data_IF_330099809942
#
_entry.id   IF_330099809942
#
_cell.length_a   1.000
_cell.length_b   1.000
_cell.length_c   1.000
_cell.angle_alpha   90.00
_cell.angle_beta   90.00
_cell.angle_gamma   90.00
#
_symmetry.space_group_name_H-M   'P 1'
#
loop_
_entity.id
_entity.type
_entity.pdbx_description
1 polymer ?
#
# COMPACT_ATOMS: atom_id res chain seq x y z
N UNK A 1 -7.01 -33.90 -26.07
CA UNK A 1 -7.17 -32.55 -25.80
C UNK A 1 -5.92 -31.64 -26.45
N UNK A 2 -6.90 -30.68 -27.30
CA UNK A 2 -5.80 -29.58 -27.85
C UNK A 2 -5.43 -28.81 -26.82
N UNK A 3 -3.99 -28.23 -26.89
CA UNK A 3 -3.66 -27.24 -26.11
C UNK A 3 -4.47 -26.01 -26.17
N UNK A 4 -5.07 -25.82 -25.37
CA UNK A 4 -6.09 -24.69 -25.52
C UNK A 4 -4.63 -23.53 -25.10
N UNK A 5 -4.65 -22.75 -26.25
CA UNK A 5 -3.37 -21.91 -26.13
C UNK A 5 -3.58 -20.94 -25.03
N UNK A 6 -2.63 -20.29 -24.10
CA UNK A 6 -2.75 -19.41 -22.96
C UNK A 6 -3.53 -18.40 -23.01
N UNK A 7 -4.62 -17.65 -23.32
CA UNK A 7 -5.11 -16.61 -23.38
C UNK A 7 -3.93 -15.48 -23.45
N UNK A 8 -3.74 -14.95 -24.92
CA UNK A 8 -2.73 -14.34 -24.61
C UNK A 8 -3.22 -12.81 -24.21
N UNK A 9 -2.35 -12.03 -22.66
CA UNK A 9 -3.06 -11.27 -22.53
C UNK A 9 -2.92 -10.16 -22.95
N UNK A 10 -3.88 -9.40 -23.93
CA UNK A 10 -4.35 -8.75 -24.99
C UNK A 10 -4.18 -6.81 -24.20
N UNK A 11 -3.04 -6.42 -24.15
CA UNK A 11 -2.38 -5.55 -23.93
C UNK A 11 -1.57 -5.25 -22.62
N UNK A 12 -1.35 -6.49 -21.85
CA UNK A 12 -0.46 -6.55 -21.60
C UNK A 12 -1.06 -6.13 -19.82
N UNK A 13 -2.21 -6.14 -19.89
CA UNK A 13 -2.85 -5.13 -18.75
C UNK A 13 -2.81 -5.63 -17.37
N UNK A 14 -2.72 -6.67 -17.43
CA UNK A 14 -2.35 -7.88 -16.06
C UNK A 14 -1.70 -7.58 -15.48
N UNK A 15 -0.21 -7.18 -16.15
CA UNK A 15 1.39 -6.96 -15.78
C UNK A 15 1.15 -5.37 -15.26
N UNK A 16 0.48 -4.35 -16.18
CA UNK A 16 0.16 -3.10 -15.60
C UNK A 16 -0.35 -3.01 -14.37
N UNK A 17 -1.27 -4.42 -14.21
CA UNK A 17 -2.06 -3.83 -12.83
C UNK A 17 -1.41 -4.43 -11.62
N UNK A 18 -0.69 -5.30 -11.68
CA UNK A 18 0.64 -6.00 -10.56
C UNK A 18 1.15 -5.00 -10.33
N UNK A 19 1.49 -3.85 -11.33
CA UNK A 19 2.89 -2.94 -11.30
C UNK A 19 1.81 -1.81 -10.15
N UNK A 20 0.94 -1.33 -10.98
CA UNK A 20 0.25 -0.33 -10.45
C UNK A 20 -0.27 -0.56 -8.70
N UNK A 21 -0.64 -2.00 -8.16
CA UNK A 21 -0.76 -2.50 -7.03
C UNK A 21 0.18 -3.19 -6.37
N UNK A 22 1.77 -3.24 -6.59
CA UNK A 22 2.62 -2.71 -6.18
C UNK A 22 3.00 -1.62 -5.64
N UNK A 23 2.95 -0.22 -6.34
CA UNK A 23 3.05 0.80 -6.24
C UNK A 23 2.04 1.10 -5.03
N UNK A 24 0.69 0.74 -5.08
CA UNK A 24 -0.34 1.31 -4.08
C UNK A 24 -0.49 0.92 -3.03
N UNK A 25 0.89 -0.21 -2.90
CA UNK A 25 0.32 -0.95 -1.20
C UNK A 25 1.69 -0.40 -0.77
N UNK A 26 3.00 0.35 -1.22
CA UNK A 26 4.36 0.78 -0.51
C UNK A 26 4.11 1.96 -0.26
N UNK A 27 3.57 2.76 -1.40
CA UNK A 27 3.15 4.27 -1.30
C UNK A 27 2.77 4.77 0.42
N UNK A 28 1.74 4.09 0.55
CA UNK A 28 1.01 4.81 1.91
C UNK A 28 2.85 5.01 3.02
N UNK A 29 3.41 3.83 3.16
CA UNK A 29 4.64 3.56 4.56
C UNK A 29 5.33 4.52 3.69
N UNK A 30 5.62 4.72 2.36
CA UNK A 30 6.82 5.41 1.62
C UNK A 30 6.94 7.08 2.27
N UNK A 31 5.34 7.40 2.08
CA UNK A 31 4.97 8.67 2.29
C UNK A 31 5.01 8.94 3.83
N UNK A 32 4.89 8.13 4.48
CA UNK A 32 5.16 8.52 6.38
C UNK A 32 6.19 8.57 6.57
N UNK A 33 6.99 7.74 6.31
CA UNK A 33 8.73 7.84 6.34
C UNK A 33 9.24 9.11 6.07
N UNK A 34 8.91 9.36 4.20
CA UNK A 34 9.29 10.71 4.04
C UNK A 34 8.35 11.98 4.70
N UNK A 35 7.45 11.26 5.37
CA UNK A 35 6.99 13.09 6.49
C UNK A 35 7.24 12.68 7.89
N UNK A 36 8.03 12.08 8.10
CA UNK A 36 8.44 12.00 9.66
C UNK A 36 9.37 13.19 10.06
N UNK A 37 9.43 14.10 9.55
CA UNK A 37 10.33 15.16 9.35
C UNK A 37 9.12 16.34 10.03
N UNK A 38 8.21 16.44 9.71
CA UNK A 38 6.66 16.83 9.92
C UNK A 38 6.64 16.33 11.35
N UNK A 39 6.26 15.27 11.51
CA UNK A 39 5.49 14.43 13.00
C UNK A 39 6.37 15.45 14.16
N UNK A 40 7.76 15.31 13.90
CA UNK A 40 9.03 15.46 14.68
C UNK A 40 9.08 17.02 14.98
N UNK A 41 9.00 17.73 14.45
CA UNK A 41 8.73 19.19 14.53
C UNK A 41 7.75 19.69 15.12
N UNK A 42 6.33 18.89 14.62
CA UNK A 42 4.72 18.92 15.21
C UNK A 42 4.65 18.67 16.94
N UNK A 43 5.66 16.89 17.40
CA UNK A 43 5.50 16.49 18.24
C UNK A 43 6.95 16.49 19.30
N UNK A 44 7.16 17.70 19.36
CA UNK A 44 8.96 17.45 20.12
C UNK A 44 8.66 17.18 21.48
N UNK A 45 9.37 15.97 22.09
CA UNK A 45 9.55 15.28 22.96
C UNK A 45 9.56 13.60 23.05
N UNK A 46 8.78 13.63 21.64
CA UNK A 46 8.42 11.98 21.64
C UNK A 46 9.78 11.49 20.37
N UNK A 47 10.20 10.17 20.86
CA UNK A 47 11.16 9.50 19.58
C UNK A 47 10.29 9.06 18.63
N UNK A 48 10.10 10.02 17.78
CA UNK A 48 8.58 9.80 17.06
C UNK A 48 9.07 8.38 16.12
N UNK A 49 10.86 8.67 15.66
CA UNK A 49 11.24 7.51 14.68
C UNK A 49 11.56 6.04 15.57
N UNK A 50 11.58 6.06 16.42
CA UNK A 50 11.84 4.65 17.16
C UNK A 50 10.72 4.03 17.35
N UNK A 51 9.09 4.61 17.72
CA UNK A 51 7.99 4.52 18.26
C UNK A 51 7.40 4.14 16.71
N UNK A 52 8.00 4.84 15.54
CA UNK A 52 7.13 4.41 14.24
C UNK A 52 7.74 3.23 13.72
N UNK A 53 8.61 3.37 13.87
CA UNK A 53 9.23 1.69 13.58
C UNK A 53 9.04 0.78 13.99
N UNK A 54 8.84 0.72 15.21
CA UNK A 54 8.56 -0.81 16.20
C UNK A 54 6.92 -0.69 16.25
N UNK A 55 6.12 0.39 16.04
CA UNK A 55 4.39 0.14 16.12
C UNK A 55 4.28 -0.45 14.29
N UNK A 56 5.25 0.41 13.51
CA UNK A 56 4.90 -0.38 12.18
C UNK A 56 4.69 -1.75 11.87
N UNK A 57 6.55 -2.56 12.13
CA UNK A 57 6.81 -3.50 12.07
C UNK A 57 6.27 -4.70 12.68
N UNK A 58 6.04 -4.52 13.81
CA UNK A 58 5.44 -5.17 14.99
C UNK A 58 3.61 -5.50 14.19
N UNK A 59 3.05 -4.92 14.32
CA UNK A 59 1.74 -4.92 13.44
C UNK A 59 1.88 -5.53 12.39
N UNK A 60 2.77 -5.19 10.96
CA UNK A 60 3.04 -5.59 10.13
C UNK A 60 3.04 -7.19 9.95
N UNK A 61 3.88 -7.23 11.10
CA UNK A 61 4.25 -8.82 11.06
C UNK A 61 3.49 -9.81 11.49
N UNK A 62 2.55 -9.52 12.62
CA UNK A 62 1.57 -10.00 13.11
C UNK A 62 0.35 -10.51 12.16
N UNK A 63 0.10 -9.52 11.06
CA UNK A 63 -0.80 -9.59 10.34
C UNK A 63 -0.42 -10.26 9.05
N UNK A 64 0.84 -10.55 8.82
CA UNK A 64 1.45 -11.41 7.66
C UNK A 64 1.04 -12.70 8.39
N UNK A 65 1.46 -13.15 9.48
CA UNK A 65 1.63 -14.48 10.04
C UNK A 65 -0.06 -15.23 9.99
N UNK A 66 -1.04 -14.21 10.34
CA UNK A 66 -2.53 -14.45 10.90
C UNK A 66 -3.29 -14.79 9.53
N UNK A 67 -2.39 -13.79 8.62
CA UNK A 67 -3.08 -13.78 7.07
C UNK A 67 -2.23 -15.39 6.29
N UNK A 68 -1.35 -16.04 6.94
CA UNK A 68 -0.93 -17.11 6.73
C UNK A 68 -1.81 -18.36 7.06
N UNK A 69 -2.24 -18.21 8.05
CA UNK A 69 -3.14 -19.35 8.77
C UNK A 69 -4.29 -18.75 8.91
N UNK A 70 -4.96 -17.77 8.51
CA UNK A 70 -6.65 -17.66 8.44
C UNK A 70 -7.04 -17.37 6.99
N UNK A 71 -6.15 -16.86 5.87
CA UNK A 71 -6.46 -16.12 4.65
C UNK A 71 -7.54 -17.14 3.58
N UNK A 72 -7.95 -18.29 3.74
CA UNK A 72 -8.58 -19.23 3.43
C UNK A 72 -9.75 -18.64 3.80
N UNK A 73 -10.27 -18.17 4.89
CA UNK A 73 -11.62 -17.55 4.90
C UNK A 73 -12.19 -16.62 4.27
N UNK A 74 -11.31 -15.78 3.73
CA UNK A 74 -11.46 -14.22 3.29
C UNK A 74 -11.40 -14.30 2.00
N UNK A 75 -12.70 -13.53 1.20
CA UNK A 75 -13.18 -13.62 0.22
C UNK A 75 -11.70 -12.19 -0.79
N UNK A 76 -10.80 -12.96 -0.82
CA UNK A 76 -9.07 -12.20 -1.23
C UNK A 76 -9.70 -10.75 -2.06
N UNK A 77 -10.61 -10.83 -2.98
CA UNK A 77 -10.91 -9.92 -3.93
C UNK A 77 -11.62 -8.49 -2.87
N UNK A 78 -12.74 -9.21 -2.02
CA UNK A 78 -13.39 -7.92 -0.93
C UNK A 78 -12.21 -7.34 -0.02
N UNK A 79 -11.41 -8.34 0.73
CA UNK A 79 -10.36 -7.77 1.57
C UNK A 79 -9.60 -7.07 0.62
N UNK A 80 -8.90 -7.04 0.00
CA UNK A 80 -7.94 -6.02 -0.91
C UNK A 80 -8.72 -4.69 -1.31
N UNK A 81 -9.97 -4.81 -1.81
CA UNK A 81 -10.56 -3.40 -1.83
C UNK A 81 -10.86 -3.19 -0.65
N UNK A 82 -11.46 -3.27 0.33
CA UNK A 82 -11.75 -2.84 1.83
C UNK A 82 -10.27 -2.24 1.95
N UNK A 83 -9.25 -3.22 2.41
CA UNK A 83 -8.13 -2.32 2.88
C UNK A 83 -7.44 -1.26 2.13
N UNK A 84 -7.67 -1.05 0.81
CA UNK A 84 -7.04 -0.02 0.14
C UNK A 84 -7.70 1.38 0.45
N UNK A 85 -9.37 0.84 0.60
CA UNK A 85 -9.97 2.17 0.42
C UNK A 85 -9.87 2.98 2.13
N UNK A 86 -9.81 1.65 3.14
CA UNK A 86 -9.48 2.06 4.53
C UNK A 86 -7.90 2.46 4.38
N UNK A 87 -6.80 2.31 3.51
CA UNK A 87 -5.31 2.55 3.74
C UNK A 87 -5.55 4.17 3.36
N UNK A 88 -6.35 3.90 2.22
CA UNK A 88 -6.32 5.75 1.40
C UNK A 88 -6.99 6.93 2.68
N UNK A 89 -8.06 6.22 3.17
CA UNK A 89 -9.14 7.27 4.22
C UNK A 89 -7.75 7.41 5.21
N UNK A 90 -7.23 6.17 5.74
CA UNK A 90 -6.29 6.97 6.89
C UNK A 90 -4.50 7.33 6.65
N UNK A 91 -4.43 7.40 5.58
CA UNK A 91 -3.00 8.23 4.63
C UNK A 91 -3.57 9.51 4.82
N UNK A 92 -5.00 9.79 4.27
CA UNK A 92 -5.21 11.10 4.08
C UNK A 92 -5.26 12.01 5.44
N UNK A 93 -6.26 11.20 6.27
CA UNK A 93 -6.71 11.99 7.43
C UNK A 93 -5.05 11.90 8.79
N UNK A 94 -3.89 11.40 8.59
CA UNK A 94 -3.08 11.25 9.11
C UNK A 94 -2.41 12.56 9.55
N UNK A 95 -1.85 13.77 8.22
CA UNK A 95 -1.34 14.83 8.56
C UNK A 95 -2.18 15.63 8.69
N UNK A 96 -3.69 15.55 8.94
CA UNK A 96 -4.57 16.68 9.16
C UNK A 96 -4.50 16.38 11.21
N UNK A 97 -4.70 15.66 11.69
CA UNK A 97 -4.60 15.14 13.36
C UNK A 97 -3.94 16.29 13.86
N UNK A 98 -2.27 15.83 13.42
CA UNK A 98 -2.16 17.22 14.12
C UNK A 98 -2.13 19.02 14.15
N UNK A 99 -3.23 19.00 13.28
CA UNK A 99 -3.47 20.43 13.08
C UNK A 99 -4.70 20.63 14.00
N UNK A 100 -5.62 19.50 14.13
CA UNK A 100 -6.53 19.42 14.78
C UNK A 100 -6.71 19.16 16.19
N UNK A 101 -6.07 18.14 16.78
CA UNK A 101 -5.86 17.65 18.26
C UNK A 101 -4.82 18.60 18.64
N UNK A 102 -5.06 18.99 20.53
CA UNK A 102 -3.99 19.49 21.19
C UNK A 102 -3.05 18.36 21.17
N UNK A 103 -1.47 18.54 21.49
CA UNK A 103 -0.63 18.06 21.29
C UNK A 103 -0.62 16.40 22.02
N UNK A 104 -1.29 15.92 23.38
CA UNK A 104 -1.22 15.22 23.55
C UNK A 104 -1.92 14.31 23.02
N UNK A 105 -3.50 14.54 22.97
CA UNK A 105 -4.20 14.33 22.14
C UNK A 105 -3.41 13.53 20.91
N UNK A 106 -2.97 14.24 20.01
CA UNK A 106 -2.68 14.05 18.44
C UNK A 106 -1.49 12.49 18.52
N UNK A 107 -0.89 13.24 19.35
CA UNK A 107 0.23 11.63 19.40
C UNK A 107 -0.55 10.09 19.36
N UNK A 108 -1.28 9.98 20.54
CA UNK A 108 -1.81 8.76 20.37
C UNK A 108 -3.24 8.87 19.05
N UNK A 109 -3.57 9.58 18.82
CA UNK A 109 -4.48 9.23 17.10
C UNK A 109 -3.63 9.00 16.19
N UNK A 110 -2.15 9.81 15.99
CA UNK A 110 -0.83 9.35 15.36
C UNK A 110 -0.44 7.75 15.10
N UNK A 111 -0.20 7.45 16.71
CA UNK A 111 0.15 6.44 16.66
C UNK A 111 -0.99 4.92 16.58
N UNK A 112 -2.11 5.58 16.85
CA UNK A 112 -3.26 4.47 16.47
C UNK A 112 -3.67 4.57 14.96
N UNK A 113 -3.42 5.31 14.27
CA UNK A 113 -3.25 5.31 12.55
C UNK A 113 -2.03 4.46 12.30
N UNK A 114 -0.86 4.92 12.82
CA UNK A 114 0.21 4.00 12.09
C UNK A 114 0.12 2.46 12.48
N UNK A 115 -0.05 1.98 13.50
CA UNK A 115 -0.32 0.97 13.61
C UNK A 115 -1.26 0.15 13.01
N UNK A 116 -2.49 0.75 12.77
CA UNK A 116 -3.94 0.24 11.45
C UNK A 116 -3.25 0.37 10.39
N UNK A 117 -2.98 1.34 9.56
CA UNK A 117 -1.75 1.38 8.10
C UNK A 117 -1.28 -0.11 8.58
N UNK A 118 -0.19 0.04 9.07
CA UNK A 118 0.75 -1.21 8.91
C UNK A 118 -0.03 -2.15 9.03
N UNK A 119 -0.90 -2.93 10.04
CA UNK A 119 -1.92 -4.05 9.74
C UNK A 119 -2.61 -4.15 8.65
N UNK A 120 -3.28 -3.26 7.84
CA UNK A 120 -4.37 -3.43 6.73
C UNK A 120 -2.75 -3.27 5.88
N UNK A 121 -1.85 -2.90 5.55
CA UNK A 121 -0.72 -3.28 4.59
C UNK A 121 -0.08 -4.29 5.12
N UNK A 122 0.06 -5.10 5.99
CA UNK A 122 0.00 -6.46 5.95
C UNK A 122 -1.08 -7.84 5.60
N UNK A 123 -2.43 -7.63 5.17
CA UNK A 123 -3.47 -7.87 4.78
C UNK A 123 -3.26 -7.54 3.31
N UNK A 124 -3.22 -6.24 2.80
CA UNK A 124 -2.67 -6.12 1.84
C UNK A 124 -2.20 -7.00 0.67
N UNK A 125 -0.64 -6.85 1.39
CA UNK A 125 0.57 -7.24 0.57
C UNK A 125 0.24 -9.12 0.84
N UNK A 126 0.09 -9.47 1.99
CA UNK A 126 0.13 -10.81 2.03
C UNK A 126 -0.95 -11.51 0.83
N UNK A 127 -2.39 -10.53 0.10
CA UNK A 127 -3.41 -10.76 -0.23
C UNK A 127 -3.21 -10.52 -2.26
N UNK A 128 -2.21 -9.62 -1.99
CA UNK A 128 -1.51 -9.35 -3.17
C UNK A 128 -0.47 -9.99 -3.83
N UNK A 129 0.69 -10.80 -3.25
CA UNK A 129 1.20 -11.54 -3.51
C UNK A 129 0.85 -12.66 -3.84
N UNK A 130 -0.73 -13.54 -2.86
CA UNK A 130 -1.34 -14.45 -2.82
C UNK A 130 -2.13 -14.64 -4.80
N UNK A 131 -3.06 -13.14 -4.98
CA UNK A 131 -3.19 -13.26 -6.33
C UNK A 131 -2.23 -12.99 -7.02
N UNK A 132 -0.81 -12.58 -7.00
CA UNK A 132 0.30 -12.91 -7.75
C UNK A 132 0.85 -13.85 -8.49
N UNK A 133 0.76 -15.09 -7.44
CA UNK A 133 0.87 -16.09 -7.21
C UNK A 133 0.32 -17.12 -7.88
N UNK A 134 -1.12 -16.96 -8.02
CA UNK A 134 -2.41 -18.15 -8.20
C UNK A 134 -2.22 -17.37 -10.25
N UNK A 135 -1.20 -16.25 -10.67
CA UNK A 135 -1.97 -16.33 -12.12
C UNK A 135 -0.83 -16.20 -12.73
N UNK A 136 0.83 -16.17 -12.22
CA UNK A 136 1.95 -16.62 -13.03
C UNK A 136 2.98 -16.19 -12.26
N UNK A 137 4.49 -17.27 -12.46
CA UNK A 137 5.62 -16.46 -11.33
C UNK A 137 5.97 -15.13 -12.02
N UNK A 138 5.50 -14.51 -12.98
CA UNK A 138 6.13 -13.54 -13.59
C UNK A 138 5.16 -12.47 -12.99
N UNK A 139 3.94 -12.49 -12.39
CA UNK A 139 3.25 -11.15 -11.71
C UNK A 139 3.99 -11.06 -10.37
N UNK A 140 4.40 -11.74 -9.64
CA UNK A 140 5.34 -11.77 -8.23
C UNK A 140 6.59 -10.46 -8.81
N UNK A 141 7.27 -11.01 -9.87
CA UNK A 141 8.27 -10.28 -10.32
C UNK A 141 7.79 -8.64 -10.73
N UNK A 142 6.71 -8.50 -11.20
CA UNK A 142 6.11 -7.61 -11.49
C UNK A 142 5.46 -6.64 -10.52
N UNK A 143 5.17 -7.25 -9.79
CA UNK A 143 4.59 -6.73 -8.68
C UNK A 143 5.66 -5.94 -7.78
N UNK A 144 6.74 -6.53 -7.31
CA UNK A 144 8.04 -6.09 -6.72
C UNK A 144 8.70 -5.17 -7.11
N UNK A 145 8.40 -4.93 -8.84
CA UNK A 145 9.10 -4.15 -9.41
C UNK A 145 7.90 -2.95 -9.37
N UNK A 146 7.37 -3.27 -9.17
CA UNK A 146 6.18 -1.88 -9.00
C UNK A 146 6.15 -1.07 -6.92
N UNK A 147 6.62 -2.34 -6.41
CA UNK A 147 6.92 -1.98 -4.85
C UNK A 147 8.43 -0.99 -5.06
N UNK A 148 8.76 -1.47 -5.62
CA UNK A 148 10.41 -0.34 -6.17
C UNK A 148 10.24 0.88 -6.33
N UNK A 149 9.42 0.86 -7.81
CA UNK A 149 9.00 2.19 -7.95
C UNK A 149 7.99 2.61 -7.54
N UNK A 150 7.52 2.61 -6.26
CA UNK A 150 6.95 3.60 -4.99
C UNK A 150 7.75 3.96 -4.81
N UNK A 151 8.90 4.18 -3.94
CA UNK A 151 10.11 4.09 -3.16
C UNK A 151 10.94 5.33 -4.34
N UNK A 152 11.22 5.37 -5.91
CA UNK A 152 12.05 5.82 -6.07
C UNK A 152 10.85 7.62 -6.83
N UNK A 153 9.72 6.70 -6.91
CA UNK A 153 8.61 8.10 -7.04
C UNK A 153 8.31 9.11 -5.56
N UNK A 154 8.20 8.52 -4.33
CA UNK A 154 8.55 9.38 -3.18
C UNK A 154 9.58 10.15 -3.21
N UNK A 155 10.73 9.23 -3.60
CA UNK A 155 12.52 10.32 -3.36
C UNK A 155 12.46 11.50 -4.17
N UNK A 156 11.62 10.94 -5.34
CA UNK A 156 11.98 12.51 -6.47
C UNK A 156 11.10 12.88 -5.99
N UNK A 157 10.24 13.16 -5.49
CA UNK A 157 8.76 13.78 -4.75
C UNK A 157 9.60 14.63 -3.28
N UNK A 158 10.31 13.99 -2.56
CA UNK A 158 11.09 14.72 -1.61
C UNK A 158 11.93 15.68 -2.25
N UNK A 159 13.09 15.07 -3.20
CA UNK A 159 13.75 16.05 -3.66
C UNK A 159 12.73 17.43 -4.34
N UNK A 160 12.01 17.35 -5.26
CA UNK A 160 10.86 18.27 -5.41
C UNK A 160 10.50 19.20 -4.60
N UNK A 161 10.10 18.58 -2.88
CA UNK A 161 9.34 19.41 -1.91
C UNK A 161 10.96 20.19 -1.34
N UNK A 162 12.23 19.89 -1.31
CA UNK A 162 13.26 20.42 -0.69
C UNK A 162 13.66 21.54 -1.42
N UNK A 163 13.49 21.57 -2.86
CA UNK A 163 13.99 22.79 -3.71
C UNK A 163 12.71 23.51 -3.58
N UNK A 164 11.47 22.80 -3.90
CA UNK A 164 10.08 24.25 -3.72
C UNK A 164 10.18 24.81 -2.20
N UNK A 165 10.36 24.18 -0.99
CA UNK A 165 9.83 24.51 0.37
C UNK A 165 11.72 24.54 0.94
N UNK A 166 12.01 25.41 0.87
CA UNK A 166 13.50 25.09 1.25
C UNK A 166 13.46 25.48 2.98
N UNK A 167 13.98 24.45 3.70
CA UNK A 167 13.56 24.37 5.08
C UNK A 167 14.96 24.91 5.55
N UNK A 168 15.28 26.66 5.26
CA UNK A 168 16.18 27.23 6.23
C UNK A 168 15.29 27.69 7.44
N UNK A 169 16.15 27.44 8.49
CA UNK A 169 15.66 27.08 10.08
C UNK A 169 14.80 28.62 10.52
N UNK A 170 14.36 29.37 9.93
CA UNK A 170 13.81 31.05 9.75
C UNK A 170 12.23 30.86 9.44
N UNK A 171 11.77 29.70 8.56
CA UNK A 171 10.01 29.71 8.61
C UNK A 171 9.90 28.63 8.60
N UNK A 172 8.42 29.39 9.41
CA UNK A 172 7.49 28.69 10.11
C UNK A 172 6.83 27.09 10.18
N UNK A 173 6.21 26.10 10.77
CA UNK A 173 5.36 25.42 10.99
C UNK A 173 4.74 24.73 9.16
N UNK A 174 4.61 25.67 8.51
CA UNK A 174 3.82 25.34 7.16
C UNK A 174 4.38 24.95 6.33
N UNK A 175 5.77 25.28 5.91
CA UNK A 175 6.41 24.86 5.01
C UNK A 175 6.67 22.94 5.18
N UNK A 176 6.51 22.86 6.05
CA UNK A 176 6.51 20.65 6.68
C UNK A 176 5.15 20.62 6.65
N UNK A 177 4.53 21.28 6.29
CA UNK A 177 3.12 20.66 6.45
C UNK A 177 2.69 20.95 5.10
N UNK A 178 2.86 21.80 3.83
CA UNK A 178 2.73 21.75 2.30
C UNK A 178 3.68 20.21 2.02
N UNK A 179 4.45 19.85 2.41
CA UNK A 179 5.53 18.88 1.79
C UNK A 179 5.21 17.47 2.32
N UNK A 180 4.65 17.33 3.16
CA UNK A 180 3.64 16.28 4.23
C UNK A 180 2.41 16.37 2.96
N UNK A 181 1.51 17.30 2.69
CA UNK A 181 0.09 16.64 2.29
C UNK A 181 0.59 16.43 0.69
N UNK A 182 1.86 17.17 0.36
CA UNK A 182 1.83 16.79 -1.24
C UNK A 182 2.07 15.40 -1.50
N UNK A 183 3.01 14.60 0.01
CA UNK A 183 3.73 13.22 -0.49
C UNK A 183 2.23 12.19 -0.02
N UNK A 184 1.37 12.71 0.91
CA UNK A 184 0.21 12.12 1.16
C UNK A 184 -0.99 11.80 0.12
N UNK A 185 -0.99 12.82 -0.68
CA UNK A 185 -2.24 13.64 -1.83
C UNK A 185 -1.25 12.58 -2.77
N UNK A 186 0.25 12.13 -3.48
CA UNK A 186 0.66 11.99 -4.26
C UNK A 186 0.27 9.74 -4.09
N UNK A 187 0.25 9.36 -2.52
CA UNK A 187 -0.10 8.17 -1.51
C UNK A 187 -1.95 8.17 -2.63
N UNK A 188 -2.54 8.75 -2.51
CA UNK A 188 -3.92 8.98 -2.19
C UNK A 188 -4.25 8.74 -3.74
N UNK A 189 -3.66 9.30 -4.74
CA UNK A 189 -3.69 8.73 -6.06
C UNK A 189 -3.28 7.35 -6.82
N UNK A 190 -1.88 7.04 -6.27
CA UNK A 190 -2.06 5.76 -6.43
C UNK A 190 -2.62 4.78 -6.08
N UNK A 191 -3.13 5.08 -4.90
CA UNK A 191 -4.13 3.86 -3.84
C UNK A 191 -5.47 4.24 -4.82
N UNK A 192 -6.04 5.00 -5.34
CA UNK A 192 -6.84 5.72 -6.25
C UNK A 192 -7.16 4.74 -7.40
N UNK A 193 -6.16 4.59 -7.77
CA UNK A 193 -5.60 3.85 -9.60
C UNK A 193 -5.72 2.29 -9.04
N UNK A 194 -5.00 2.08 -8.35
CA UNK A 194 -5.03 0.54 -7.61
C UNK A 194 -6.57 -0.11 -7.56
N UNK A 195 -6.90 0.55 -6.47
CA UNK A 195 -8.61 0.21 -6.32
C UNK A 195 -8.94 0.28 -7.66
N UNK A 196 -9.26 0.93 -9.04
CA UNK A 196 -9.97 1.15 -10.15
C UNK A 196 -9.45 -0.03 -10.71
N UNK A 197 -8.19 -0.10 -11.10
CA UNK A 197 -7.41 -1.66 -11.53
C UNK A 197 -7.71 -3.09 -10.97
N UNK A 198 -7.77 -3.18 -9.85
CA UNK A 198 -8.79 -4.12 -8.85
C UNK A 198 -9.76 -4.54 -9.29
N UNK A 199 -10.75 -3.97 -9.28
CA UNK A 199 -12.42 -3.93 -9.98
C UNK A 199 -12.28 -3.97 -11.30
N UNK A 200 -11.27 -3.73 -12.21
CA UNK A 200 -11.44 -4.23 -13.25
C UNK A 200 -10.60 -5.67 -13.57
N UNK A 201 -9.31 -5.94 -13.20
CA UNK A 201 -8.77 -7.37 -12.90
C UNK A 201 -9.72 -8.44 -12.78
N UNK A 202 -11.22 -8.41 -12.18
CA UNK A 202 -11.85 -9.87 -11.94
C UNK A 202 -12.95 -10.00 -13.60
N UNK A 203 -12.82 -9.22 -14.03
CA UNK A 203 -13.68 -8.82 -15.11
C UNK A 203 -12.59 -9.23 -16.82
N UNK A 204 -11.16 -9.13 -16.63
CA UNK A 204 -10.46 -9.66 -17.46
C UNK A 204 -11.01 -10.78 -17.72
N UNK A 205 -10.74 -11.55 -18.93
CA UNK A 205 -10.77 -12.98 -19.50
C UNK A 205 -9.56 -13.69 -18.87
N UNK A 206 -8.73 -13.26 -18.98
CA UNK A 206 -7.21 -13.82 -18.67
C UNK A 206 -7.62 -14.08 -16.42
N UNK A 207 -7.74 -13.75 -16.45
CA UNK A 207 -8.31 -13.97 -14.86
C UNK A 207 -9.30 -15.02 -14.59
N UNK A 208 -10.35 -15.27 -15.63
CA UNK A 208 -11.31 -15.67 -15.71
C UNK A 208 -10.67 -17.43 -15.92
N UNK A 209 -9.47 -17.52 -16.95
CA UNK A 209 -8.91 -18.43 -17.15
C UNK A 209 -8.25 -19.83 -16.42
N UNK A 210 -7.25 -18.53 -15.57
CA UNK A 210 -6.22 -18.78 -14.54
C UNK A 210 -6.94 -19.97 -13.05
N UNK A 211 -7.64 -18.63 -12.88
CA UNK A 211 -8.86 -19.35 -11.22
C UNK A 211 -9.66 -20.46 -11.93
N UNK A 212 -10.29 -21.10 -13.06
CA UNK A 212 -11.33 -22.11 -13.10
C UNK A 212 -9.81 -23.07 -13.99
N UNK A 213 -8.54 -22.93 -14.37
CA UNK A 213 -7.31 -24.13 -14.25
C UNK A 213 -7.34 -24.19 -12.54
N UNK A 214 -7.13 -23.48 -11.86
CA UNK A 214 -6.45 -24.14 -10.50
C UNK A 214 -7.64 -24.50 -9.66
N UNK A 215 -8.33 -24.06 -9.87
CA UNK A 215 -10.26 -25.05 -9.18
C UNK A 215 -10.33 -26.28 -9.99
N UNK A 216 -9.82 -26.66 -11.30
CA UNK A 216 -9.70 -27.54 -11.41
C UNK A 216 -8.73 -28.43 -11.25
N UNK A 217 -7.46 -28.03 -10.76
CA UNK A 217 -6.05 -28.86 -10.59
C UNK A 217 -6.52 -29.21 -9.35
N UNK A 218 -7.29 -28.52 -7.95
CA UNK A 218 -7.71 -29.17 -6.95
C UNK A 218 -8.93 -29.96 -6.56
N UNK A 219 -9.65 -30.16 -7.71
CA UNK A 219 -10.40 -31.13 -8.04
C UNK A 219 -9.92 -32.33 -8.06
N UNK A 220 -9.03 -32.70 -9.13
CA UNK A 220 -8.11 -33.35 -9.55
C UNK A 220 -7.95 -34.25 -8.86
N UNK A 221 -6.94 -33.88 -7.64
CA UNK A 221 -6.01 -33.78 -6.58
C UNK A 221 -6.85 -34.49 -5.10
N UNK A 222 -8.23 -34.41 -5.52
CA UNK A 222 -9.18 -34.78 -4.01
C UNK A 222 -9.80 -36.02 -4.54
N UNK A 223 -9.50 -36.59 -5.89
CA UNK A 223 -10.22 -37.67 -6.36
C UNK A 223 -8.99 -38.88 -5.70
#
# INVERSE_FOLDING_TARGET
MEPEIPAKDAYNFVYFTFLALGMAILLPWSSLVTALDYFIVKLPGHDVDFVVSILSNGPFFATNVLMIIFGKWFGVKRVVGICMMLMMVLTLALPLIPQVAGSEGAWIWVVSIIITISAVNGVMQCCAYGLAGSLADHNIATLNTGIGLSGLTVSIARVISLVFFPTDGTSENDNFFYGAIMYFAIGGVFLIIGVILLVILPKTRYYQYHIDEEEGKWSCLTL
#
